data_IF_736757389052
#
_entry.id   IF_736757389052
#
_cell.length_a   1.000
_cell.length_b   1.000
_cell.length_c   1.000
_cell.angle_alpha   90.00
_cell.angle_beta   90.00
_cell.angle_gamma   90.00
#
_symmetry.space_group_name_H-M   'P 1'
#
loop_
_entity.id
_entity.type
_entity.pdbx_description
1 polymer ?
#
# COMPACT_ATOMS: atom_id res chain seq x y z
N UNK A 1 8.40 11.43 0.29
CA UNK A 1 7.58 12.15 0.26
C UNK A 1 6.31 11.19 -0.49
N UNK A 2 4.88 11.48 -0.16
CA UNK A 2 4.18 10.68 -0.85
C UNK A 2 4.03 11.34 -2.22
N UNK A 3 4.18 9.63 -3.61
CA UNK A 3 3.79 10.39 -5.22
C UNK A 3 5.66 10.99 -5.36
N UNK A 4 6.49 10.67 -4.76
CA UNK A 4 8.05 10.98 -5.30
C UNK A 4 8.57 9.91 -6.31
N UNK A 5 7.58 8.46 -6.32
CA UNK A 5 8.14 7.54 -7.45
C UNK A 5 8.68 6.58 -6.89
N UNK A 6 8.87 6.38 -5.25
CA UNK A 6 9.20 5.29 -5.02
C UNK A 6 9.13 3.77 -5.52
N UNK A 7 7.91 3.91 -5.72
CA UNK A 7 7.75 2.04 -6.59
C UNK A 7 8.31 2.55 -8.01
N UNK A 8 8.03 3.72 -8.51
CA UNK A 8 8.99 3.13 -10.37
C UNK A 8 10.00 3.47 -10.27
N UNK A 9 11.01 3.61 -9.14
CA UNK A 9 12.49 4.06 -9.02
C UNK A 9 12.64 2.49 -8.68
N UNK A 10 12.14 2.18 -7.54
CA UNK A 10 12.66 0.34 -7.01
C UNK A 10 11.75 -0.37 -8.51
N UNK A 11 11.26 -0.28 -8.93
CA UNK A 11 11.19 -0.72 -10.35
C UNK A 11 12.05 -0.63 -11.36
N UNK A 12 12.35 0.33 -11.76
CA UNK A 12 13.35 1.05 -12.62
C UNK A 12 15.20 -0.04 -12.77
N UNK A 13 15.02 -0.20 -10.85
CA UNK A 13 16.64 -0.82 -10.41
C UNK A 13 16.27 -2.09 -10.98
N UNK A 14 15.14 -2.90 -10.57
CA UNK A 14 14.87 -4.08 -10.56
C UNK A 14 14.82 -4.43 -11.53
N UNK A 15 13.66 -3.84 -13.04
CA UNK A 15 14.14 -4.18 -14.32
C UNK A 15 15.53 -3.92 -15.07
N UNK A 16 16.21 -3.30 -14.41
CA UNK A 16 17.47 -2.98 -15.60
C UNK A 16 18.68 -3.82 -14.74
N UNK A 17 18.87 -4.40 -13.82
CA UNK A 17 19.45 -5.29 -13.26
C UNK A 17 19.05 -6.74 -13.61
N UNK A 18 17.63 -7.23 -13.96
CA UNK A 18 16.95 -8.38 -14.86
C UNK A 18 17.09 -8.08 -16.55
N UNK A 19 17.82 -7.62 -16.86
CA UNK A 19 17.75 -7.22 -18.09
C UNK A 19 18.78 -6.86 -18.65
N UNK A 20 19.93 -7.99 -19.49
CA UNK A 20 20.80 -6.73 -20.29
C UNK A 20 20.61 -6.49 -21.35
N UNK A 21 21.20 -4.62 -21.61
CA UNK A 21 20.80 -3.80 -22.61
C UNK A 21 19.07 -4.01 -22.71
N UNK A 22 18.50 -3.99 -21.53
CA UNK A 22 17.08 -3.69 -21.76
C UNK A 22 16.44 -4.92 -22.41
N UNK A 23 17.07 -5.82 -22.96
CA UNK A 23 16.56 -7.05 -24.01
C UNK A 23 16.29 -8.47 -23.55
N UNK A 24 18.06 -8.75 -22.97
CA UNK A 24 17.85 -10.26 -22.49
C UNK A 24 17.44 -10.80 -21.48
N UNK A 25 17.11 -11.59 -20.27
CA UNK A 25 16.60 -11.28 -19.10
C UNK A 25 17.46 -12.40 -18.71
N UNK A 26 18.29 -11.61 -17.71
CA UNK A 26 19.34 -12.38 -16.90
C UNK A 26 18.64 -13.50 -15.36
N UNK A 27 19.35 -14.93 -15.81
CA UNK A 27 18.81 -15.68 -14.73
C UNK A 27 19.28 -15.82 -13.60
N UNK A 28 20.57 -15.32 -13.47
CA UNK A 28 21.54 -15.86 -12.43
C UNK A 28 22.36 -14.55 -10.96
N UNK A 29 21.79 -12.77 -11.75
CA UNK A 29 22.15 -12.34 -11.24
C UNK A 29 21.45 -11.20 -10.98
N UNK A 30 20.45 -11.48 -11.17
CA UNK A 30 18.59 -10.39 -10.92
C UNK A 30 18.74 -9.49 -9.86
N UNK A 31 18.07 -8.53 -9.88
CA UNK A 31 17.72 -8.36 -8.47
C UNK A 31 15.94 -8.45 -8.45
N UNK A 32 15.59 -8.95 -6.95
CA UNK A 32 14.46 -9.26 -6.58
C UNK A 32 13.35 -7.87 -6.31
N UNK A 33 12.02 -7.25 -6.99
CA UNK A 33 11.22 -6.63 -6.53
C UNK A 33 10.24 -7.08 -5.38
N UNK A 34 10.61 -6.48 -4.07
CA UNK A 34 9.51 -7.08 -3.34
C UNK A 34 8.91 -6.29 -2.56
N UNK A 35 7.63 -6.20 -2.88
CA UNK A 35 6.13 -5.88 -2.16
C UNK A 35 5.33 -6.52 -1.55
N UNK A 36 4.81 -5.93 -0.22
CA UNK A 36 3.75 -6.52 0.80
C UNK A 36 2.46 -6.29 0.24
N UNK A 37 2.36 -5.68 -0.74
CA UNK A 37 0.83 -5.27 -1.33
C UNK A 37 0.82 -6.43 -2.40
N UNK A 38 0.08 -7.41 -2.32
CA UNK A 38 -0.25 -8.43 -3.57
C UNK A 38 -1.26 -7.13 -4.79
N UNK A 39 -1.82 -6.73 -4.51
CA UNK A 39 -2.70 -6.09 -5.63
C UNK A 39 -1.79 -4.88 -6.47
N UNK A 40 -1.08 -4.72 -6.12
CA UNK A 40 0.03 -4.05 -6.98
C UNK A 40 0.88 -4.87 -7.42
N UNK A 41 1.87 -5.94 -6.58
CA UNK A 41 2.39 -6.72 -7.54
C UNK A 41 1.60 -7.66 -8.35
N UNK A 42 0.39 -7.65 -8.55
CA UNK A 42 -0.28 -8.61 -9.64
C UNK A 42 -0.52 -7.22 -10.96
N UNK A 43 -0.79 -6.34 -10.14
CA UNK A 43 -0.97 -4.68 -11.43
C UNK A 43 0.30 -4.68 -12.10
N UNK A 44 1.38 -4.25 -11.50
CA UNK A 44 2.68 -4.29 -12.11
C UNK A 44 3.36 -5.61 -12.87
N UNK A 45 3.20 -6.89 -12.34
CA UNK A 45 3.40 -8.14 -12.98
C UNK A 45 2.33 -8.03 -14.35
N UNK A 46 1.55 -7.87 -14.37
CA UNK A 46 0.32 -8.29 -15.74
C UNK A 46 0.72 -6.47 -16.69
N UNK A 47 0.89 -5.44 -16.15
CA UNK A 47 1.45 -4.38 -16.90
C UNK A 47 2.67 -4.25 -17.60
N UNK A 48 3.96 -5.14 -17.08
CA UNK A 48 5.17 -5.54 -17.35
C UNK A 48 5.27 -6.48 -18.30
N UNK A 49 4.44 -7.48 -18.37
CA UNK A 49 4.39 -8.97 -19.17
C UNK A 49 3.50 -8.51 -20.30
N UNK A 50 2.15 -7.71 -20.35
CA UNK A 50 1.88 -7.00 -21.87
C UNK A 50 2.95 -5.98 -22.69
N UNK A 51 3.53 -5.55 -21.58
CA UNK A 51 4.65 -4.33 -22.43
C UNK A 51 5.79 -5.27 -23.04
N UNK A 52 6.75 -6.70 -22.60
CA UNK A 52 7.62 -7.33 -22.70
C UNK A 52 6.73 -7.82 -24.06
N UNK A 53 5.65 -8.43 -23.67
CA UNK A 53 4.98 -9.01 -24.95
C UNK A 53 4.84 -8.63 -26.45
N UNK A 54 4.81 -6.74 -26.34
CA UNK A 54 4.62 -5.99 -27.53
C UNK A 54 5.81 -5.69 -27.73
N UNK A 55 7.18 -5.49 -26.71
CA UNK A 55 8.38 -5.33 -27.43
C UNK A 55 9.19 -6.58 -28.33
N UNK A 56 8.87 -7.64 -27.70
CA UNK A 56 8.72 -8.91 -28.18
C UNK A 56 8.09 -9.00 -29.85
N UNK A 57 6.84 -8.36 -29.95
CA UNK A 57 6.01 -8.50 -31.06
C UNK A 57 6.72 -7.74 -32.07
N UNK A 58 7.20 -6.37 -31.70
CA UNK A 58 7.63 -5.25 -32.16
C UNK A 58 9.13 -5.57 -33.06
N UNK A 59 9.81 -6.56 -32.13
CA UNK A 59 11.63 -7.10 -32.42
C UNK A 59 10.70 -8.65 -33.92
N UNK A 60 9.60 -9.00 -34.03
CA UNK A 60 8.87 -9.93 -34.79
C UNK A 60 9.36 -11.23 -34.29
N UNK A 61 9.68 -11.19 -32.64
CA UNK A 61 9.57 -12.45 -32.16
C UNK A 61 8.22 -12.71 -31.57
N UNK A 62 7.95 -14.38 -31.45
CA UNK A 62 6.16 -14.67 -30.79
C UNK A 62 6.54 -14.93 -29.48
N UNK A 63 5.99 -14.45 -28.35
CA UNK A 63 5.50 -14.75 -26.83
C UNK A 63 4.32 -14.94 -26.79
N UNK A 64 4.20 -15.76 -25.77
CA UNK A 64 2.41 -15.60 -25.25
C UNK A 64 2.64 -15.22 -24.13
N UNK A 65 1.33 -14.31 -23.41
CA UNK A 65 1.51 -13.72 -22.15
C UNK A 65 1.82 -13.85 -21.02
N UNK A 66 1.04 -15.84 -21.07
CA UNK A 66 1.92 -16.46 -19.71
C UNK A 66 3.12 -16.24 -19.53
N UNK A 67 4.28 -16.64 -20.68
CA UNK A 67 5.49 -17.14 -20.29
C UNK A 67 6.42 -15.35 -20.24
N UNK A 68 5.35 -14.33 -20.40
CA UNK A 68 6.13 -13.20 -20.06
C UNK A 68 5.61 -12.61 -18.72
N UNK A 69 4.43 -13.16 -18.36
CA UNK A 69 3.61 -13.18 -16.91
C UNK A 69 5.11 -14.08 -15.96
N UNK A 70 5.55 -14.92 -16.14
CA UNK A 70 6.26 -16.06 -15.75
C UNK A 70 7.86 -15.54 -15.76
N UNK A 71 8.18 -14.86 -16.67
CA UNK A 71 9.66 -13.93 -16.46
C UNK A 71 9.59 -12.55 -15.81
N UNK A 72 8.13 -12.35 -16.22
CA UNK A 72 8.29 -10.98 -15.13
C UNK A 72 8.11 -11.34 -13.54
N UNK A 73 7.50 -12.85 -13.08
CA UNK A 73 7.24 -13.03 -11.94
C UNK A 73 8.09 -13.65 -11.30
N UNK A 74 9.68 -13.66 -12.21
CA UNK A 74 10.99 -13.87 -11.46
C UNK A 74 11.26 -12.74 -10.70
N UNK A 75 11.77 -11.61 -11.10
CA UNK A 75 11.57 -10.74 -10.21
C UNK A 75 10.82 -9.74 -9.83
N UNK A 76 9.74 -9.88 -9.92
CA UNK A 76 8.46 -8.68 -9.04
C UNK A 76 8.05 -10.20 -8.00
N UNK A 77 7.82 -10.27 -6.78
CA UNK A 77 7.33 -11.19 -6.29
C UNK A 77 6.49 -10.07 -4.55
N UNK A 78 5.88 -11.02 -4.38
CA UNK A 78 5.32 -10.64 -3.11
C UNK A 78 6.09 -10.90 -2.18
N UNK A 79 6.31 -10.25 -0.93
CA UNK A 79 7.11 -10.51 0.09
C UNK A 79 6.93 -11.52 0.74
N UNK A 80 5.59 -11.77 0.94
CA UNK A 80 4.86 -13.28 1.54
C UNK A 80 5.75 -15.16 1.04
N UNK A 81 5.65 -14.70 -0.36
CA UNK A 81 6.03 -15.80 -1.16
C UNK A 81 7.57 -15.62 -1.17
N UNK A 82 8.37 -14.95 -1.19
CA UNK A 82 9.84 -14.50 -0.83
C UNK A 82 10.13 -15.37 0.50
N UNK A 83 9.42 -14.69 1.31
CA UNK A 83 10.02 -15.39 2.52
C UNK A 83 9.57 -16.65 3.15
N UNK A 84 8.31 -17.14 2.32
CA UNK A 84 7.93 -18.50 2.78
C UNK A 84 9.10 -19.47 1.94
N UNK A 85 9.73 -19.33 0.12
CA UNK A 85 10.35 -20.12 -0.38
C UNK A 85 11.90 -19.83 0.94
N UNK A 86 12.37 -18.83 0.96
CA UNK A 86 13.75 -18.78 2.24
C UNK A 86 13.37 -19.43 3.58
N UNK A 87 12.48 -19.79 4.22
CA UNK A 87 11.87 -20.53 5.12
C UNK A 87 11.64 -22.05 5.07
N UNK A 88 11.40 -22.84 3.64
CA UNK A 88 11.52 -23.75 3.20
C UNK A 88 13.16 -23.95 3.30
N UNK A 89 13.67 -23.69 2.81
CA UNK A 89 15.38 -24.10 2.79
C UNK A 89 15.86 -24.10 4.44
N UNK A 90 15.50 -23.62 5.87
CA UNK A 90 16.10 -23.81 6.60
C UNK A 90 15.92 -24.99 7.46
N UNK A 91 16.39 -25.11 8.31
CA UNK A 91 16.60 -26.39 9.43
C UNK A 91 15.79 -26.33 10.25
N UNK A 92 14.51 -27.32 10.90
CA UNK A 92 13.35 -27.00 11.20
C UNK A 92 13.32 -28.26 12.10
N UNK A 93 12.95 -28.28 13.18
CA UNK A 93 13.51 -27.20 14.72
C UNK A 93 14.27 -26.40 14.61
N UNK A 94 14.06 -25.18 14.67
CA UNK A 94 14.84 -24.43 15.35
C UNK A 94 15.31 -24.43 16.21
N UNK A 95 16.53 -24.23 16.60
CA UNK A 95 17.99 -24.87 17.91
C UNK A 95 18.55 -23.67 18.18
N UNK A 96 18.33 -23.11 19.36
CA UNK A 96 18.79 -22.21 19.84
C UNK A 96 18.94 -20.68 19.22
N UNK A 97 17.87 -20.60 18.55
CA UNK A 97 17.44 -19.20 18.25
C UNK A 97 18.11 -18.84 16.82
N UNK A 98 18.60 -19.76 15.97
CA UNK A 98 19.69 -19.68 15.25
C UNK A 98 19.11 -19.92 14.17
N UNK A 99 19.38 -19.25 13.14
CA UNK A 99 19.06 -19.67 11.70
C UNK A 99 19.92 -20.34 10.63
N UNK A 100 19.53 -21.87 10.32
CA UNK A 100 20.68 -22.29 9.55
C UNK A 100 20.08 -22.68 8.52
N UNK A 101 20.68 -22.76 7.19
CA UNK A 101 20.41 -23.51 6.08
C UNK A 101 20.73 -24.80 5.80
N UNK A 102 19.57 -25.37 5.58
CA UNK A 102 19.39 -27.12 5.09
C UNK A 102 19.80 -27.26 3.90
N UNK A 103 21.21 -27.60 3.50
CA UNK A 103 22.00 -27.89 2.13
C UNK A 103 20.83 -29.02 1.30
N UNK A 104 20.14 -30.28 1.88
CA UNK A 104 19.32 -30.96 1.43
C UNK A 104 17.91 -30.19 0.66
N UNK A 105 17.32 -29.38 1.47
CA UNK A 105 15.98 -29.02 1.15
C UNK A 105 16.26 -27.49 0.02
N UNK A 106 17.90 -26.68 0.39
CA UNK A 106 18.33 -25.81 -0.64
C UNK A 106 18.63 -27.00 -2.07
N UNK A 107 19.51 -27.37 -1.89
CA UNK A 107 19.31 -28.29 -3.49
C UNK A 107 18.23 -28.35 -3.94
N UNK A 108 17.19 -29.42 -3.22
CA UNK A 108 15.90 -29.98 -3.23
C UNK A 108 14.90 -28.61 -4.07
N UNK A 109 14.97 -27.48 -3.57
CA UNK A 109 13.63 -26.72 -4.00
C UNK A 109 14.84 -25.86 -5.37
N UNK A 110 16.03 -25.08 -5.35
CA UNK A 110 16.96 -25.19 -6.43
C UNK A 110 16.68 -25.44 -7.33
N UNK A 111 16.61 -26.76 -7.83
CA UNK A 111 16.08 -28.04 -8.92
C UNK A 111 14.31 -28.24 -9.12
N UNK A 112 13.85 -27.30 -8.29
CA UNK A 112 12.23 -27.51 -8.55
C UNK A 112 12.01 -25.90 -8.98
N UNK A 113 13.12 -24.87 -9.55
CA UNK A 113 12.89 -23.53 -9.84
C UNK A 113 12.90 -22.37 -8.63
N UNK A 114 13.04 -23.01 -7.67
CA UNK A 114 12.96 -21.48 -6.56
C UNK A 114 14.13 -21.37 -6.23
N UNK A 115 15.06 -20.71 -7.40
CA UNK A 115 16.37 -19.98 -7.34
C UNK A 115 17.30 -20.17 -5.70
N UNK A 116 18.88 -19.43 -6.23
CA UNK A 116 19.72 -18.90 -5.13
C UNK A 116 18.92 -17.73 -4.86
N UNK A 117 19.33 -16.91 -3.71
CA UNK A 117 19.04 -15.71 -3.01
C UNK A 117 19.73 -14.80 -4.00
N UNK A 118 18.84 -13.77 -4.45
CA UNK A 118 19.22 -12.66 -5.23
C UNK A 118 20.60 -12.16 -4.68
N UNK A 119 21.00 -11.55 -5.67
CA UNK A 119 22.45 -9.97 -4.77
C UNK A 119 21.98 -9.08 -4.79
N UNK A 120 20.25 -8.53 -5.34
CA UNK A 120 19.52 -7.17 -5.06
C UNK A 120 18.02 -7.54 -4.84
N UNK A 121 17.93 -6.78 -3.20
CA UNK A 121 16.54 -6.91 -3.55
C UNK A 121 16.27 -5.51 -2.95
N UNK A 122 14.92 -5.57 -3.39
CA UNK A 122 14.35 -3.92 -3.78
C UNK A 122 12.84 -4.05 -2.78
N UNK A 123 12.59 -3.21 -1.80
CA UNK A 123 11.66 -3.38 -0.94
C UNK A 123 10.86 -2.62 -0.76
N UNK A 124 9.73 -2.68 -1.70
CA UNK A 124 8.74 -1.35 -1.56
C UNK A 124 7.58 -1.59 -0.78
N UNK A 125 8.06 -0.04 0.10
CA UNK A 125 7.14 -0.43 1.35
C UNK A 125 7.81 -0.90 2.64
N UNK A 126 8.96 -1.08 2.90
CA UNK A 126 9.74 -0.83 3.99
C UNK A 126 9.49 -0.81 5.28
N UNK A 127 9.15 0.14 5.68
CA UNK A 127 8.69 0.48 6.81
C UNK A 127 7.09 -0.33 7.44
N UNK A 128 6.66 -1.26 6.81
CA UNK A 128 5.71 -2.21 6.43
C UNK A 128 6.22 -3.42 6.82
N UNK A 129 7.13 -3.48 7.44
CA UNK A 129 8.10 -5.20 7.75
C UNK A 129 7.19 -5.58 8.44
N UNK A 130 6.69 -6.72 8.89
CA UNK A 130 6.17 -7.16 10.33
C UNK A 130 6.91 -7.26 11.55
N UNK A 131 6.69 -6.78 12.59
CA UNK A 131 7.65 -7.38 13.85
C UNK A 131 7.71 -8.22 14.13
N UNK A 132 8.25 -8.72 15.03
CA UNK A 132 9.15 -10.57 15.63
C UNK A 132 7.76 -10.79 16.18
N UNK A 133 6.97 -10.37 17.07
CA UNK A 133 5.61 -10.97 17.46
C UNK A 133 4.82 -11.79 16.34
N UNK A 134 4.65 -10.65 15.25
CA UNK A 134 3.65 -10.86 14.51
C UNK A 134 4.20 -11.60 13.20
N UNK A 135 5.27 -11.98 13.01
CA UNK A 135 5.58 -12.59 12.40
C UNK A 135 6.24 -14.65 13.30
N UNK A 136 6.33 -14.26 14.02
CA UNK A 136 6.20 -15.16 14.94
C UNK A 136 4.92 -16.26 14.98
N UNK A 137 3.70 -15.07 15.68
CA UNK A 137 2.48 -15.70 15.43
C UNK A 137 2.22 -16.66 14.26
N UNK A 138 2.36 -15.68 13.49
CA UNK A 138 1.86 -15.97 11.99
C UNK A 138 2.95 -17.26 11.74
N UNK A 139 4.12 -17.69 11.66
CA UNK A 139 4.22 -19.04 11.57
C UNK A 139 4.10 -19.85 12.31
N UNK A 140 3.98 -19.56 13.64
CA UNK A 140 3.04 -20.72 14.70
C UNK A 140 1.90 -21.50 14.36
N UNK A 141 1.45 -20.71 13.70
CA UNK A 141 -0.48 -21.08 12.99
C UNK A 141 -0.33 -21.78 12.09
N UNK A 142 1.24 -21.82 10.75
CA UNK A 142 1.32 -22.29 9.92
C UNK A 142 0.57 -21.13 8.59
N UNK A 143 1.07 -19.86 8.30
CA UNK A 143 1.41 -19.41 7.39
C UNK A 143 0.24 -19.92 6.10
N UNK A 144 -0.59 -18.72 5.34
CA UNK A 144 -1.74 -19.45 4.65
C UNK A 144 -0.93 -19.00 3.24
N UNK A 145 0.31 -18.87 2.84
CA UNK A 145 0.70 -18.42 1.40
C UNK A 145 1.61 -20.06 1.07
N UNK A 146 1.03 -20.82 0.26
CA UNK A 146 1.51 -21.90 -0.31
C UNK A 146 2.45 -23.01 0.42
N UNK A 147 3.14 -22.86 1.61
CA UNK A 147 3.77 -24.51 2.42
C UNK A 147 2.92 -23.92 3.81
N UNK A 148 2.31 -24.54 4.47
CA UNK A 148 1.74 -24.44 5.52
C UNK A 148 3.05 -25.16 6.63
N UNK A 149 3.79 -24.62 6.80
CA UNK A 149 5.09 -24.10 7.33
C UNK A 149 5.15 -23.61 8.70
N UNK A 150 4.68 -25.24 9.58
CA UNK A 150 4.69 -24.22 11.14
C UNK A 150 5.70 -24.80 11.53
N UNK A 151 6.07 -23.41 12.08
CA UNK A 151 7.59 -22.88 12.52
C UNK A 151 7.52 -22.13 14.02
N UNK A 152 7.96 -23.08 14.98
CA UNK A 152 7.77 -22.69 16.39
C UNK A 152 9.06 -21.61 16.97
N UNK A 153 8.88 -20.67 17.71
CA UNK A 153 10.11 -19.93 18.47
C UNK A 153 11.05 -19.44 17.25
N UNK A 154 10.23 -18.72 16.08
CA UNK A 154 10.54 -17.68 15.42
C UNK A 154 11.51 -16.42 15.55
N UNK A 155 13.10 -16.13 15.71
CA UNK A 155 13.43 -15.48 16.45
C UNK A 155 13.81 -14.48 15.93
N UNK A 156 13.32 -13.91 14.68
CA UNK A 156 13.73 -12.71 14.14
C UNK A 156 12.05 -11.74 13.88
N UNK A 157 12.61 -10.77 13.29
CA UNK A 157 11.41 -9.77 12.47
C UNK A 157 11.61 -9.87 10.93
N UNK A 158 10.39 -9.43 10.40
CA UNK A 158 10.73 -10.06 9.28
C UNK A 158 11.74 -9.02 8.45
N UNK A 159 11.98 -7.57 8.86
CA UNK A 159 13.15 -6.92 8.44
C UNK A 159 14.67 -7.38 8.82
N UNK A 160 14.77 -8.13 10.08
CA UNK A 160 15.86 -9.18 10.13
C UNK A 160 15.94 -10.63 9.30
N UNK A 161 15.15 -10.71 9.11
CA UNK A 161 15.14 -12.28 7.93
C UNK A 161 15.53 -11.85 6.58
N UNK A 162 14.86 -10.77 6.43
CA UNK A 162 14.96 -10.34 4.94
C UNK A 162 16.72 -10.19 4.85
N UNK A 163 17.37 -9.62 5.66
CA UNK A 163 18.85 -9.15 5.88
C UNK A 163 19.06 -10.05 6.37
N UNK A 164 19.34 -11.44 6.95
CA UNK A 164 19.61 -12.50 7.24
C UNK A 164 19.73 -13.56 5.86
N UNK A 165 18.31 -13.54 5.00
CA UNK A 165 17.58 -14.19 3.69
C UNK A 165 19.50 -13.62 2.43
N UNK A 166 19.46 -12.26 3.03
CA UNK A 166 20.65 -12.37 1.61
C UNK A 166 21.82 -11.89 2.75
N UNK A 167 22.53 -12.01 3.21
CA UNK A 167 23.84 -12.01 4.54
C UNK A 167 24.19 -13.82 4.05
N UNK A 168 23.03 -14.72 3.17
CA UNK A 168 23.67 -16.01 3.36
C UNK A 168 24.39 -15.87 2.07
N UNK A 169 24.47 -14.79 1.04
CA UNK A 169 25.71 -14.93 -0.14
C UNK A 169 27.11 -14.79 0.56
N UNK A 170 28.01 -15.14 -0.22
CA UNK A 170 29.27 -15.37 0.34
C UNK A 170 30.20 -14.11 -0.10
N UNK A 171 30.01 -13.74 -1.21
CA UNK A 171 30.62 -12.58 -2.10
C UNK A 171 30.15 -11.25 -1.81
N UNK A 172 28.48 -10.68 -2.20
CA UNK A 172 28.13 -9.19 -1.81
C UNK A 172 27.07 -9.26 -2.11
N UNK A 173 25.85 -8.79 -1.59
CA UNK A 173 24.30 -8.42 -1.72
C UNK A 173 24.22 -7.14 -1.62
N UNK A 174 22.97 -6.50 -1.77
CA UNK A 174 22.62 -4.58 -1.36
C UNK A 174 21.31 -5.47 -1.75
N UNK A 175 20.60 -4.75 -0.52
CA UNK A 175 19.25 -4.05 -0.10
C UNK A 175 18.57 -3.02 -0.23
N UNK A 176 17.71 -2.52 -0.73
CA UNK A 176 17.52 -1.21 -1.38
C UNK A 176 15.77 -1.16 -0.50
N UNK A 177 15.69 -0.18 0.77
CA UNK A 177 14.74 0.06 1.67
C UNK A 177 13.75 1.57 0.69
N UNK A 178 13.05 1.05 -0.08
CA UNK A 178 12.08 2.34 -0.28
C UNK A 178 10.93 2.31 0.89
N UNK A 179 10.85 3.51 1.50
CA UNK A 179 10.22 4.25 2.36
C UNK A 179 9.43 4.98 2.67
N UNK A 180 8.44 5.12 2.91
CA UNK A 180 7.26 6.39 2.98
C UNK A 180 6.64 6.30 4.30
N UNK A 181 6.82 7.40 4.92
CA UNK A 181 5.99 8.19 6.19
C UNK A 181 4.02 8.12 6.05
N UNK A 182 3.91 7.61 7.19
CA UNK A 182 2.00 8.38 7.04
C UNK A 182 1.36 7.36 6.40
N UNK A 183 2.23 5.16 5.84
CA UNK A 183 1.30 4.57 5.35
C UNK A 183 0.95 3.72 5.93
N UNK A 184 1.45 3.39 7.04
CA UNK A 184 0.81 2.45 7.78
C UNK A 184 -0.32 2.11 7.93
N UNK A 185 -0.83 1.29 7.33
CA UNK A 185 -2.03 0.62 7.75
C UNK A 185 -2.69 -0.86 8.11
N UNK A 186 -2.43 -0.91 8.80
CA UNK A 186 -2.13 -2.79 9.64
C UNK A 186 -1.09 -2.74 10.91
N UNK A 187 -2.43 -3.42 11.91
CA UNK A 187 -1.44 -3.51 13.10
C UNK A 187 -0.22 -4.80 12.73
N UNK A 188 0.68 -3.88 13.56
CA UNK A 188 1.95 -4.67 13.84
C UNK A 188 3.07 -4.36 12.31
N UNK A 189 3.40 -3.39 11.92
CA UNK A 189 3.83 -2.66 10.96
C UNK A 189 5.24 -2.13 12.00
N UNK A 190 6.42 -2.29 11.61
CA UNK A 190 7.74 -2.21 12.22
C UNK A 190 8.24 -0.82 12.20
N UNK A 191 7.63 -0.50 11.33
CA UNK A 191 8.86 0.98 11.06
C UNK A 191 10.08 0.72 10.74
N UNK A 192 10.49 1.52 10.53
CA UNK A 192 12.32 1.85 9.86
C UNK A 192 12.85 1.31 11.10
N UNK A 193 12.60 1.68 12.59
CA UNK A 193 13.03 1.49 13.49
C UNK A 193 13.58 -0.49 13.71
N UNK A 194 13.16 -1.33 13.13
CA UNK A 194 13.10 -2.10 13.18
C UNK A 194 14.48 -3.27 12.09
N UNK A 195 14.68 -2.39 10.92
CA UNK A 195 15.43 -2.31 10.01
C UNK A 195 16.99 -1.70 10.97
N UNK A 196 17.08 -0.57 11.10
CA UNK A 196 18.14 -0.29 12.20
C UNK A 196 18.15 -1.11 13.55
N UNK A 197 17.80 -1.43 14.35
CA UNK A 197 17.73 -2.41 15.59
C UNK A 197 18.29 -3.88 14.85
N UNK A 198 17.96 -4.10 13.65
CA UNK A 198 18.56 -5.64 13.08
C UNK A 198 20.06 -5.43 12.45
N UNK A 199 19.80 -4.16 11.67
CA UNK A 199 21.76 -3.95 11.49
C UNK A 199 23.07 -3.22 12.67
N UNK A 200 22.03 -2.53 13.51
CA UNK A 200 22.75 -2.51 15.15
C UNK A 200 23.48 -3.84 15.96
N UNK A 201 22.37 -4.96 15.78
CA UNK A 201 22.37 -5.55 16.90
C UNK A 201 22.92 -7.10 16.38
N UNK A 202 22.50 -7.45 14.99
CA UNK A 202 22.55 -8.53 14.36
C UNK A 202 23.41 -8.33 13.10
N UNK A 203 23.51 -7.49 12.38
CA UNK A 203 24.25 -8.01 11.01
C UNK A 203 25.44 -6.68 11.03
N UNK A 204 25.76 -6.23 11.76
CA UNK A 204 26.79 -5.02 12.09
C UNK A 204 27.89 -4.58 10.82
N UNK A 205 27.98 -5.91 9.86
CA UNK A 205 28.95 -5.97 9.60
C UNK A 205 28.52 -5.05 7.83
N UNK A 206 27.04 -4.89 7.86
CA UNK A 206 26.35 -4.17 6.91
C UNK A 206 27.01 -3.00 6.57
N UNK A 207 27.00 -2.22 5.33
CA UNK A 207 27.30 -1.11 5.40
C UNK A 207 25.91 -0.35 5.36
N UNK A 208 25.33 0.57 6.04
CA UNK A 208 24.32 1.60 5.90
C UNK A 208 24.47 3.03 4.92
N UNK A 209 23.71 3.62 3.88
CA UNK A 209 23.74 4.55 3.00
C UNK A 209 22.40 5.17 3.13
N UNK A 210 22.08 5.94 3.91
CA UNK A 210 20.76 6.45 4.36
C UNK A 210 20.37 7.96 3.94
N UNK A 211 19.31 8.48 3.41
CA UNK A 211 19.13 10.00 3.61
C UNK A 211 19.28 10.62 4.45
N UNK A 212 20.21 11.69 4.53
CA UNK A 212 20.14 12.86 5.36
C UNK A 212 18.75 13.66 6.04
N UNK A 213 17.82 13.43 5.48
CA UNK A 213 16.38 14.45 5.58
C UNK A 213 15.28 13.44 6.06
N UNK A 214 15.96 12.12 6.92
CA UNK A 214 14.97 11.08 7.79
C UNK A 214 14.61 11.22 9.12
N UNK A 215 14.55 13.31 9.56
CA UNK A 215 14.65 13.49 10.59
C UNK A 215 12.95 13.76 11.29
N UNK A 216 11.90 13.58 10.52
CA UNK A 216 10.54 14.10 10.41
C UNK A 216 9.98 12.76 11.26
N UNK A 217 9.01 13.51 12.14
CA UNK A 217 8.43 11.99 13.54
C UNK A 217 7.88 10.89 12.74
N UNK A 218 7.25 10.79 11.48
CA UNK A 218 7.14 9.80 10.32
C UNK A 218 8.27 8.42 10.43
N UNK A 219 9.50 9.24 10.95
CA UNK A 219 10.23 7.91 10.50
C UNK A 219 10.80 7.55 11.85
N UNK A 220 10.52 6.53 12.82
CA UNK A 220 11.02 6.02 13.65
C UNK A 220 10.75 7.47 15.05
N UNK A 221 9.96 7.91 14.77
CA UNK A 221 9.25 9.74 15.85
C UNK A 221 10.86 10.07 16.32
N UNK A 222 11.37 10.75 14.71
CA UNK A 222 12.24 11.32 14.54
C UNK A 222 13.78 11.19 15.08
N UNK A 223 13.43 10.03 15.61
CA UNK A 223 15.09 9.16 16.04
C UNK A 223 15.99 8.56 15.31
N UNK A 224 15.88 8.56 14.16
CA UNK A 224 16.85 7.72 13.14
C UNK A 224 18.26 8.11 13.55
N UNK A 225 18.81 9.50 13.75
CA UNK A 225 19.86 9.38 14.22
C UNK A 225 20.53 9.03 14.83
N UNK A 226 19.87 8.89 16.39
CA UNK A 226 20.13 8.98 17.86
C UNK A 226 20.43 7.28 17.74
N UNK A 227 19.16 6.75 16.50
CA UNK A 227 19.73 5.29 16.68
C UNK A 227 20.52 4.74 15.88
N UNK A 228 21.31 5.36 14.82
CA UNK A 228 22.15 5.15 14.19
C UNK A 228 23.87 6.22 14.67
N UNK A 229 23.57 6.88 15.84
CA UNK A 229 24.94 7.47 16.31
C UNK A 229 26.13 7.11 16.38
N UNK A 230 26.03 5.59 17.03
CA UNK A 230 26.97 4.77 17.13
C UNK A 230 27.46 3.49 16.37
N UNK A 231 26.88 3.53 15.12
CA UNK A 231 27.23 3.04 13.92
C UNK A 231 28.31 3.74 13.32
N UNK A 232 29.40 3.18 12.59
CA UNK A 232 30.76 3.83 11.90
C UNK A 232 30.59 3.38 10.88
N UNK A 233 29.28 2.68 10.45
CA UNK A 233 29.63 2.38 8.77
C UNK A 233 28.29 2.81 7.78
N UNK A 234 27.75 4.15 8.68
CA UNK A 234 26.98 4.83 7.96
C UNK A 234 27.27 5.81 7.39
N UNK A 235 26.77 5.69 6.22
CA UNK A 235 27.41 6.80 5.07
C UNK A 235 25.67 7.82 5.07
N UNK A 236 25.29 8.91 5.26
CA UNK A 236 24.56 9.82 4.37
C UNK A 236 24.62 10.51 3.14
N UNK A 237 23.49 10.50 2.87
CA UNK A 237 23.39 11.12 1.90
C UNK A 237 22.22 12.02 0.96
N UNK A 238 22.16 12.91 0.95
CA UNK A 238 20.98 13.74 0.29
C UNK A 238 20.35 13.49 -1.12
N UNK A 239 21.44 12.22 -2.12
CA UNK A 239 20.68 12.11 -3.10
C UNK A 239 20.14 10.92 -3.16
N UNK A 240 19.69 9.80 -1.86
CA UNK A 240 18.87 9.28 -1.37
C UNK A 240 17.44 9.71 -0.61
N UNK A 241 17.16 10.89 -1.02
CA UNK A 241 15.89 11.24 -1.20
C UNK A 241 15.36 11.88 -2.17
N UNK A 242 14.58 11.01 -2.20
CA UNK A 242 13.15 11.34 -2.71
C UNK A 242 12.58 12.68 -2.88
N UNK A 243 13.02 13.95 -2.89
CA UNK A 243 12.01 15.04 -2.74
C UNK A 243 11.34 15.35 -3.65
N UNK A 244 11.54 14.96 -4.57
CA UNK A 244 10.27 15.88 -5.88
C UNK A 244 8.99 14.86 -6.28
N UNK A 245 7.69 14.96 -6.16
CA UNK A 245 7.06 14.84 -6.49
C UNK A 245 6.94 14.35 -7.81
N UNK A 246 6.82 13.13 -8.41
CA UNK A 246 6.54 13.21 -10.03
C UNK A 246 4.80 13.18 -10.09
N UNK A 247 4.36 13.04 -9.10
CA UNK A 247 2.69 14.04 -9.49
C UNK A 247 2.78 15.00 -10.03
N UNK A 248 1.34 15.10 -10.85
CA UNK A 248 1.77 16.80 -11.55
C UNK A 248 2.30 17.72 -10.59
N UNK A 249 2.64 19.10 -10.81
CA UNK A 249 2.52 20.12 -10.16
C UNK A 249 1.18 20.69 -9.23
N UNK A 250 0.32 20.04 -10.21
CA UNK A 250 -1.30 20.62 -9.67
C UNK A 250 -1.42 19.57 -8.56
N UNK A 251 -0.64 18.49 -8.10
CA UNK A 251 -0.86 17.90 -6.71
C UNK A 251 0.53 18.34 -5.26
N UNK A 252 1.07 18.83 -5.58
CA UNK A 252 2.21 19.58 -4.86
C UNK A 252 1.64 19.58 -3.72
N UNK A 253 0.88 20.43 -3.17
CA UNK A 253 0.22 20.63 -1.73
C UNK A 253 -0.97 19.81 -1.44
N UNK A 254 -1.22 18.37 -2.20
CA UNK A 254 -2.40 17.99 -1.70
C UNK A 254 -1.74 16.92 -0.26
N UNK A 255 -0.93 16.83 0.01
CA UNK A 255 -0.12 16.09 0.92
C UNK A 255 -0.51 16.99 1.82
N UNK A 256 -0.16 18.21 1.50
CA UNK A 256 -0.13 18.99 3.17
C UNK A 256 -1.93 19.94 3.46
N UNK A 257 -3.12 19.85 2.53
CA UNK A 257 -3.88 19.73 2.42
C UNK A 257 -4.90 18.47 3.48
N UNK A 258 -4.64 17.29 2.87
CA UNK A 258 -4.71 15.97 3.23
C UNK A 258 -4.83 15.69 5.13
N UNK A 259 -3.12 16.01 5.26
CA UNK A 259 -2.71 16.00 6.22
C UNK A 259 -3.21 17.04 7.63
N UNK A 260 -3.44 18.58 6.72
CA UNK A 260 -4.75 19.70 7.91
C UNK A 260 -5.98 19.13 7.62
N UNK A 261 -6.55 18.48 6.82
CA UNK A 261 -7.73 18.30 6.89
C UNK A 261 -8.09 17.03 8.38
N UNK A 262 -7.44 16.21 7.81
CA UNK A 262 -7.43 14.86 9.14
C UNK A 262 -6.65 15.29 10.42
N UNK A 263 -6.08 16.21 10.41
CA UNK A 263 -5.63 16.78 11.84
C UNK A 263 -6.67 17.81 12.61
N UNK A 264 -7.91 18.54 11.64
CA UNK A 264 -8.38 19.30 11.91
C UNK A 264 -8.05 20.60 12.53
N UNK A 265 -6.82 20.85 11.15
CA UNK A 265 -5.99 22.47 11.31
C UNK A 265 -6.73 23.02 10.82
N UNK A 266 -6.78 24.24 11.11
CA UNK A 266 -6.73 25.65 10.43
C UNK A 266 -6.42 25.43 8.57
N UNK A 267 -5.45 25.49 8.79
CA UNK A 267 -5.03 25.61 7.46
C UNK A 267 -5.51 24.77 6.45
N UNK A 268 -6.21 23.77 6.71
CA UNK A 268 -7.30 23.01 5.75
C UNK A 268 -7.48 23.97 4.74
N UNK A 269 -8.34 24.98 4.98
CA UNK A 269 -8.94 25.88 3.86
C UNK A 269 -7.73 26.85 2.89
N UNK A 270 -7.02 26.93 3.99
CA UNK A 270 -5.93 27.81 3.05
C UNK A 270 -4.96 26.61 2.11
N UNK A 271 -4.59 25.90 2.24
CA UNK A 271 -4.33 24.72 1.59
C UNK A 271 -5.26 24.62 0.11
N UNK A 272 -6.78 24.54 0.68
CA UNK A 272 -7.41 24.05 -0.39
C UNK A 272 -7.26 25.01 -1.31
N UNK A 273 -7.55 26.31 -1.06
CA UNK A 273 -7.46 27.40 -1.47
C UNK A 273 -5.88 27.69 -3.09
N UNK A 274 -5.12 27.03 -1.84
CA UNK A 274 -3.86 27.26 -3.15
C UNK A 274 -3.70 26.12 -4.27
N UNK A 275 -4.62 24.74 -3.69
CA UNK A 275 -4.65 23.98 -5.06
C UNK A 275 -5.90 23.59 -5.51
N UNK A 276 -7.11 24.42 -4.98
CA UNK A 276 -8.28 24.32 -6.10
C UNK A 276 -8.58 24.47 -7.76
N UNK A 277 -7.47 25.49 -7.64
CA UNK A 277 -7.38 25.74 -9.33
C UNK A 277 -6.67 24.82 -10.19
N UNK A 278 -5.83 24.39 -9.63
CA UNK A 278 -5.20 23.40 -10.34
C UNK A 278 -4.84 22.03 -10.31
N UNK A 279 -5.77 21.53 -9.17
CA UNK A 279 -6.35 20.13 -8.33
C UNK A 279 -7.78 20.45 -7.98
N UNK A 280 -8.59 20.33 -8.77
CA UNK A 280 -10.01 20.28 -8.54
C UNK A 280 -10.61 19.25 -7.58
N UNK A 281 -11.25 19.45 -6.31
CA UNK A 281 -11.50 18.91 -5.34
C UNK A 281 -12.89 19.35 -5.18
N UNK A 282 -13.85 18.39 -5.22
CA UNK A 282 -15.36 18.75 -4.68
C UNK A 282 -16.22 18.15 -4.28
N UNK A 283 -16.96 18.17 -3.58
CA UNK A 283 -17.47 17.57 -2.52
C UNK A 283 -19.18 17.28 -2.79
N UNK A 284 -19.98 16.30 -2.39
CA UNK A 284 -20.80 16.05 -2.93
C UNK A 284 -22.09 15.16 -1.74
N UNK A 285 -23.48 14.90 -2.13
CA UNK A 285 -24.06 13.71 -1.08
C UNK A 285 -24.52 12.68 -2.30
N UNK A 286 -24.63 13.00 -3.33
CA UNK A 286 -25.37 12.21 -4.17
C UNK A 286 -24.34 12.21 -5.09
N UNK A 287 -24.39 10.32 -5.55
CA UNK A 287 -23.23 9.28 -6.05
C UNK A 287 -23.55 9.54 -7.31
N UNK A 288 -24.63 9.95 -7.96
CA UNK A 288 -24.96 10.17 -9.27
C UNK A 288 -23.80 11.30 -10.00
N UNK A 289 -24.27 12.75 -9.25
CA UNK A 289 -23.68 13.82 -9.16
C UNK A 289 -22.04 13.30 -9.19
N UNK A 290 -21.59 12.41 -8.38
CA UNK A 290 -19.94 12.17 -8.71
C UNK A 290 -19.96 11.66 -9.71
N UNK A 291 -20.62 10.06 -10.07
CA UNK A 291 -20.15 9.69 -11.30
C UNK A 291 -20.28 10.25 -12.58
N UNK A 292 -20.76 11.31 -12.44
CA UNK A 292 -21.31 11.89 -13.49
C UNK A 292 -19.82 13.82 -13.99
N UNK A 293 -19.48 13.70 -12.76
CA UNK A 293 -18.60 14.91 -12.50
C UNK A 293 -17.25 14.08 -12.89
N UNK A 294 -17.19 12.54 -12.49
CA UNK A 294 -16.08 11.52 -12.90
C UNK A 294 -16.07 11.50 -14.65
N UNK A 295 -17.18 11.13 -15.28
CA UNK A 295 -16.98 11.40 -16.45
C UNK A 295 -16.93 12.34 -17.63
N UNK A 296 -17.45 13.53 -16.64
CA UNK A 296 -17.00 14.60 -17.42
C UNK A 296 -15.82 14.88 -17.82
N UNK A 297 -14.92 15.10 -16.30
CA UNK A 297 -13.29 14.59 -15.95
C UNK A 297 -12.56 13.99 -17.12
N UNK A 298 -12.83 12.86 -17.21
CA UNK A 298 -12.11 11.72 -17.77
C UNK A 298 -12.24 11.57 -18.96
N UNK A 299 -10.93 11.59 -19.67
CA UNK A 299 -10.68 11.98 -21.24
C UNK A 299 -9.58 10.67 -21.58
N UNK A 300 -9.83 10.35 -22.90
CA UNK A 300 -8.58 9.23 -23.36
C UNK A 300 -8.44 8.19 -22.57
N UNK A 301 -7.15 7.59 -22.46
CA UNK A 301 -6.69 7.01 -21.60
C UNK A 301 -6.73 6.99 -19.95
N UNK A 302 -7.33 8.14 -19.31
CA UNK A 302 -6.96 7.99 -18.08
C UNK A 302 -8.02 7.63 -17.61
N UNK A 303 -7.83 7.23 -16.20
CA UNK A 303 -8.65 6.44 -15.32
C UNK A 303 -9.10 7.04 -13.91
N UNK A 304 -10.33 6.19 -14.22
CA UNK A 304 -11.42 7.30 -12.91
C UNK A 304 -11.71 6.17 -11.92
N UNK A 305 -11.97 6.01 -10.39
CA UNK A 305 -12.52 4.97 -9.71
C UNK A 305 -12.78 5.40 -8.56
N UNK A 306 -13.87 4.98 -8.09
CA UNK A 306 -14.27 5.24 -6.92
C UNK A 306 -13.73 4.36 -5.62
N UNK A 307 -12.83 4.67 -4.78
CA UNK A 307 -12.46 4.50 -3.49
C UNK A 307 -13.29 4.58 -1.99
N UNK A 308 -12.58 3.48 -1.58
CA UNK A 308 -13.48 3.26 -0.21
C UNK A 308 -12.52 3.18 0.52
N UNK A 309 -12.84 2.90 2.29
CA UNK A 309 -12.75 2.41 3.14
C UNK A 309 -12.42 0.68 3.30
N UNK A 310 -11.76 0.14 3.21
CA UNK A 310 -11.91 -1.16 4.09
C UNK A 310 -13.09 -1.60 4.99
N UNK A 311 -13.20 -0.59 5.95
CA UNK A 311 -13.76 -0.48 6.75
C UNK A 311 -15.30 -0.07 6.27
N UNK A 312 -15.56 -0.19 5.38
CA UNK A 312 -17.01 0.56 4.89
C UNK A 312 -17.85 -0.48 4.45
N UNK A 313 -18.73 -0.38 4.78
CA UNK A 313 -19.98 -1.86 5.01
C UNK A 313 -21.19 -1.47 3.94
N UNK A 314 -21.37 -0.06 4.01
CA UNK A 314 -23.07 0.43 3.86
C UNK A 314 -23.12 1.22 2.04
N UNK A 315 -22.78 0.79 1.34
CA UNK A 315 -22.57 1.18 0.07
C UNK A 315 -23.66 0.18 -0.98
N UNK A 316 -23.95 -0.35 -0.62
CA UNK A 316 -24.98 -1.59 -1.97
C UNK A 316 -26.62 -0.40 -2.16
N UNK A 317 -26.78 0.34 -1.37
CA UNK A 317 -28.00 0.86 -1.52
C UNK A 317 -27.46 2.01 -2.75
N UNK A 318 -26.56 2.18 -2.32
CA UNK A 318 -25.47 3.82 -3.58
C UNK A 318 -25.65 2.82 -4.93
N UNK A 319 -25.89 1.16 -4.99
CA UNK A 319 -24.87 0.51 -6.16
C UNK A 319 -23.93 0.58 -6.48
N UNK A 320 -23.15 0.97 -5.01
CA UNK A 320 -21.25 0.43 -5.31
C UNK A 320 -20.95 -1.28 -4.67
N UNK A 321 -20.86 -1.99 -5.13
CA UNK A 321 -19.58 -3.02 -5.14
C UNK A 321 -18.86 -3.01 -4.56
N UNK A 322 -18.24 -3.08 -2.86
CA UNK A 322 -16.62 -3.24 -2.73
C UNK A 322 -15.94 -4.42 -3.46
N UNK A 323 -14.86 -3.97 -4.21
CA UNK A 323 -13.70 -4.95 -5.13
C UNK A 323 -13.30 -6.12 -3.74
N UNK A 324 -14.01 -7.14 -4.72
CA UNK A 324 -13.73 -8.70 -3.97
C UNK A 324 -12.13 -8.73 -3.60
N UNK A 325 -11.57 -8.85 -2.53
CA UNK A 325 -9.88 -9.18 -2.54
C UNK A 325 -9.75 -10.88 -3.30
N UNK A 326 -8.44 -10.00 -4.44
CA UNK A 326 -8.48 -10.69 -5.73
C UNK A 326 -7.16 -10.18 -6.15
N UNK A 327 -6.10 -11.10 -6.78
CA UNK A 327 -4.94 -10.35 -7.04
C UNK A 327 -5.72 -9.91 -8.49
N UNK A 328 -6.26 -11.09 -9.42
CA UNK A 328 -6.91 -10.72 -10.72
C UNK A 328 -7.81 -9.72 -10.60
N UNK A 329 -8.85 -9.58 -9.76
CA UNK A 329 -9.79 -8.23 -9.68
C UNK A 329 -9.10 -7.32 -9.56
N UNK A 330 -7.74 -7.05 -8.65
CA UNK A 330 -7.30 -5.62 -8.85
C UNK A 330 -6.55 -5.48 -10.24
N UNK A 331 -6.25 -6.48 -10.86
CA UNK A 331 -5.91 -5.86 -12.64
C UNK A 331 -6.60 -5.74 -13.54
N UNK A 332 -7.78 -6.64 -13.34
CA UNK A 332 -9.00 -6.06 -13.98
C UNK A 332 -9.47 -4.33 -14.15
N UNK A 333 -9.77 -4.16 -12.91
CA UNK A 333 -9.92 -3.12 -12.24
C UNK A 333 -8.93 -2.02 -13.05
N UNK A 334 -7.84 -2.05 -12.78
CA UNK A 334 -6.58 -0.89 -12.68
C UNK A 334 -5.96 -0.97 -14.52
N UNK A 335 -6.35 -2.24 -15.16
CA UNK A 335 -5.53 -2.63 -16.66
C UNK A 335 -7.11 -2.34 -17.39
N UNK A 336 -8.02 -2.58 -17.31
CA UNK A 336 -9.33 -3.14 -18.38
C UNK A 336 -9.73 -1.46 -18.93
N UNK A 337 -9.91 -1.48 -20.00
CA UNK A 337 -10.22 0.02 -20.67
C UNK A 337 -11.76 0.07 -20.26
N UNK A 338 -12.28 1.22 -21.09
CA UNK A 338 -13.54 1.96 -20.32
C UNK A 338 -14.59 1.05 -20.84
N UNK A 339 -14.64 -0.17 -21.95
CA UNK A 339 -16.07 -0.79 -22.34
C UNK A 339 -15.76 -1.79 -21.41
N UNK A 340 -14.69 -2.57 -20.59
CA UNK A 340 -14.97 -3.74 -19.91
C UNK A 340 -15.67 -3.00 -18.43
N UNK A 341 -16.78 -3.98 -17.85
CA UNK A 341 -17.39 -3.46 -16.94
C UNK A 341 -16.34 -4.07 -15.61
N UNK A 342 -15.70 -4.80 -15.03
CA UNK A 342 -14.68 -4.54 -14.49
C UNK A 342 -13.50 -3.70 -13.86
N UNK A 343 -13.38 -2.82 -14.94
CA UNK A 343 -12.94 -1.57 -15.28
C UNK A 343 -13.20 -0.72 -14.36
N UNK A 344 -12.28 0.19 -13.45
CA UNK A 344 -12.19 1.58 -12.72
C UNK A 344 -13.36 2.51 -13.42
N UNK A 345 -13.03 2.64 -14.61
CA UNK A 345 -13.89 3.69 -15.13
C UNK A 345 -15.45 3.34 -15.41
N UNK A 346 -15.91 2.32 -15.01
CA UNK A 346 -17.60 2.06 -15.25
C UNK A 346 -18.02 2.51 -13.96
N UNK A 347 -17.02 2.50 -12.69
CA UNK A 347 -17.90 3.39 -11.56
C UNK A 347 -18.82 2.40 -10.61
N UNK A 348 -19.07 1.27 -10.78
CA UNK A 348 -19.80 0.21 -9.90
C UNK A 348 -19.21 -0.47 -8.55
N UNK A 349 -17.51 -0.69 -9.31
CA UNK A 349 -16.98 -1.32 -8.25
C UNK A 349 -15.86 -0.48 -7.39
N UNK A 350 -15.97 -0.49 -6.07
CA UNK A 350 -14.66 0.50 -5.05
C UNK A 350 -13.77 -0.13 -5.06
N UNK A 351 -12.71 -0.01 -5.22
CA UNK A 351 -11.53 -0.39 -4.61
C UNK A 351 -11.10 -0.02 -3.02
N UNK A 352 -10.37 -0.68 -2.42
CA UNK A 352 -10.45 -0.16 -0.95
C UNK A 352 -8.60 0.47 -1.00
N UNK A 353 -8.07 1.26 -0.04
CA UNK A 353 -7.04 1.54 0.31
C UNK A 353 -5.91 0.93 -0.12
N UNK A 354 -6.03 -0.67 0.72
CA UNK A 354 -5.21 -1.93 0.54
C UNK A 354 -5.38 -1.94 -1.26
N UNK A 355 -5.97 -1.91 -1.84
CA UNK A 355 -6.11 -2.47 -3.38
C UNK A 355 -5.45 -0.95 -4.02
N UNK A 356 -5.67 0.17 -3.78
CA UNK A 356 -4.99 1.52 -4.79
C UNK A 356 -3.69 1.76 -4.03
N UNK A 357 -3.33 1.13 -2.56
CA UNK A 357 -1.63 1.72 -1.97
C UNK A 357 -0.64 1.29 -3.26
N UNK A 358 0.39 2.28 -3.59
CA UNK A 358 1.28 2.19 -4.38
C UNK A 358 0.87 2.56 -5.81
N UNK A 359 -0.72 2.46 -6.17
CA UNK A 359 -1.19 3.03 -7.30
C UNK A 359 -1.93 3.82 -7.28
N UNK A 360 -2.07 4.89 -8.73
CA UNK A 360 -2.58 5.79 -8.44
C UNK A 360 -3.57 6.00 -9.85
N UNK A 361 -4.67 7.09 -9.96
CA UNK A 361 -5.92 7.21 -11.38
C UNK A 361 -5.55 9.03 -11.28
N UNK A 362 -6.05 8.90 -12.15
CA UNK A 362 -6.26 10.35 -12.96
C UNK A 362 -7.24 11.33 -11.86
N UNK A 363 -8.41 10.16 -11.79
CA UNK A 363 -9.79 11.31 -11.05
C UNK A 363 -10.38 10.35 -10.09
N UNK A 364 -10.61 10.30 -8.90
CA UNK A 364 -11.28 9.82 -7.83
C UNK A 364 -12.28 10.17 -7.42
N UNK A 365 -12.94 9.27 -7.34
CA UNK A 365 -14.27 9.91 -6.19
C UNK A 365 -13.88 8.74 -4.72
N UNK A 366 -13.65 9.38 -3.70
CA UNK A 366 -13.97 8.89 -2.31
C UNK A 366 -14.64 9.08 -1.88
N UNK A 367 -15.44 7.83 -1.40
CA UNK A 367 -16.56 7.42 -1.25
C UNK A 367 -16.89 7.17 0.44
N UNK A 368 -17.09 8.42 0.92
CA UNK A 368 -16.80 8.17 2.82
C UNK A 368 -18.26 7.96 3.26
N UNK A 369 -17.82 6.44 4.01
CA UNK A 369 -18.64 5.77 4.94
C UNK A 369 -18.87 6.57 6.28
N UNK A 370 -19.56 5.76 6.72
CA UNK A 370 -20.25 6.12 8.66
C UNK A 370 -18.92 5.32 9.26
N UNK A 371 -17.73 4.80 8.90
CA UNK A 371 -17.01 4.16 9.69
C UNK A 371 -15.56 5.18 10.78
N UNK A 372 -15.68 6.51 10.22
CA UNK A 372 -14.92 7.54 10.14
C UNK A 372 -16.05 8.72 10.47
N UNK A 373 -16.35 9.29 11.28
CA UNK A 373 -17.51 10.52 11.53
C UNK A 373 -16.55 11.21 11.97
N UNK A 374 -17.04 12.42 11.54
CA UNK A 374 -16.93 13.93 12.30
C UNK A 374 -17.74 14.58 13.75
N UNK A 375 -17.54 14.33 14.75
CA UNK A 375 -18.75 14.64 16.00
C UNK A 375 -17.96 15.62 16.59
N UNK A 376 -18.85 16.68 17.02
CA UNK A 376 -18.09 17.90 17.78
C UNK A 376 -16.22 18.22 17.69
N UNK A 377 -16.35 18.37 16.47
CA UNK A 377 -14.63 18.40 15.80
C UNK A 377 -13.50 17.43 16.11
N UNK A 378 -14.04 16.38 15.89
CA UNK A 378 -13.19 15.51 16.67
C UNK A 378 -13.64 14.01 15.68
N UNK A 379 -12.54 13.25 14.76
CA UNK A 379 -12.64 11.91 14.43
C UNK A 379 -13.39 10.73 15.36
N UNK A 380 -14.22 10.39 15.11
CA UNK A 380 -15.08 9.14 16.08
C UNK A 380 -15.05 7.77 15.20
N UNK A 381 -14.64 6.78 15.54
CA UNK A 381 -14.39 5.49 14.74
C UNK A 381 -14.90 4.40 14.92
N UNK A 382 -15.47 3.84 13.66
CA UNK A 382 -16.79 2.79 14.24
C UNK A 382 -16.40 2.03 13.24
N UNK A 383 -16.56 0.44 14.09
CA UNK A 383 -16.83 -0.76 13.04
C UNK A 383 -17.76 -1.08 12.76
N UNK A 384 -18.25 -1.56 11.67
CA UNK A 384 -19.56 -2.37 11.36
C UNK A 384 -19.37 -3.54 12.02
N UNK A 385 -20.47 -3.86 12.90
CA UNK A 385 -19.98 -5.53 13.72
C UNK A 385 -21.40 -6.41 13.25
N UNK A 386 -21.28 -7.14 12.55
CA UNK A 386 -22.43 -8.60 12.15
C UNK A 386 -23.68 -7.70 11.05
N UNK A 387 -24.27 -7.86 11.36
CA UNK A 387 -25.75 -7.21 10.14
C UNK A 387 -26.27 -6.41 10.47
N UNK A 388 -26.36 -5.31 12.27
CA UNK A 388 -27.45 -4.67 11.91
C UNK A 388 -26.43 -3.34 12.94
N UNK A 389 -25.51 -3.14 13.39
CA UNK A 389 -25.01 -1.83 14.22
C UNK A 389 -23.49 -1.72 14.07
N UNK A 390 -23.58 -0.30 13.91
CA UNK A 390 -21.86 0.22 14.10
C UNK A 390 -21.42 0.10 15.62
N UNK A 391 -20.58 -0.06 16.06
CA UNK A 391 -19.97 -0.03 17.46
C UNK A 391 -18.64 0.93 17.21
N UNK A 392 -18.50 1.90 18.21
CA UNK A 392 -17.64 2.72 18.20
C UNK A 392 -16.60 2.34 18.80
N UNK A 393 -15.09 2.71 18.67
CA UNK A 393 -13.59 1.95 18.92
C UNK A 393 -13.70 2.37 19.75
N UNK A 394 -14.08 2.75 21.45
CA UNK A 394 -13.43 3.57 22.41
C UNK A 394 -12.15 2.91 23.20
N UNK A 395 -11.70 2.08 22.81
CA UNK A 395 -10.80 1.30 23.66
C UNK A 395 -9.22 1.73 23.78
N UNK A 396 -9.00 2.21 25.23
CA UNK A 396 -7.64 2.86 25.57
C UNK A 396 -6.43 2.07 25.11
N UNK A 397 -6.47 0.54 24.90
CA UNK A 397 -5.20 -0.01 24.66
C UNK A 397 -4.79 0.22 23.36
N UNK A 398 -3.13 -0.29 23.32
CA UNK A 398 -2.53 0.22 22.55
C UNK A 398 -3.38 -0.32 21.06
N UNK A 399 -3.47 -1.77 21.12
CA UNK A 399 -3.75 -2.04 19.68
C UNK A 399 -4.86 -1.33 19.25
N UNK A 400 -6.14 -0.71 20.57
CA UNK A 400 -6.96 0.24 19.78
C UNK A 400 -7.06 1.47 19.36
N UNK A 401 -6.00 2.43 20.12
CA UNK A 401 -5.41 3.45 19.32
C UNK A 401 -4.65 3.42 17.89
N UNK A 402 -3.58 2.33 18.01
CA UNK A 402 -3.45 1.37 16.53
C UNK A 402 -4.27 1.48 15.72
N UNK A 403 -5.76 0.78 15.64
CA UNK A 403 -6.32 0.82 14.91
C UNK A 403 -6.71 2.18 14.60
N UNK A 404 -7.51 2.56 15.43
CA UNK A 404 -7.75 4.10 14.96
C UNK A 404 -7.05 4.85 14.20
N UNK A 405 -6.02 4.90 14.63
CA UNK A 405 -5.01 5.57 13.69
C UNK A 405 -4.52 4.43 11.80
N UNK A 406 -4.70 3.94 11.99
CA UNK A 406 -4.91 2.89 10.71
C UNK A 406 -6.49 3.22 9.72
N UNK A 407 -7.58 3.42 10.76
CA UNK A 407 -8.97 3.83 10.08
C UNK A 407 -8.58 5.44 9.10
N UNK A 408 -7.79 6.50 10.28
CA UNK A 408 -7.30 7.47 9.62
C UNK A 408 -6.53 7.36 8.88
N UNK A 409 -5.42 6.77 8.76
CA UNK A 409 -4.44 6.18 7.60
C UNK A 409 -5.24 5.72 6.36
N UNK A 410 -6.13 4.98 6.26
CA UNK A 410 -6.70 4.70 5.00
C UNK A 410 -7.69 6.06 4.78
N UNK A 411 -8.17 6.57 5.38
CA UNK A 411 -8.77 8.05 4.25
C UNK A 411 -7.56 8.89 4.00
N UNK A 412 -6.25 8.68 4.74
CA UNK A 412 -5.13 9.57 3.95
C UNK A 412 -4.56 9.12 2.67
N UNK A 413 -4.50 7.79 2.56
CA UNK A 413 -4.30 7.12 1.55
C UNK A 413 -5.14 7.49 0.17
N UNK A 414 -6.49 6.86 0.54
CA UNK A 414 -7.65 7.37 -0.34
C UNK A 414 -7.55 8.55 -0.92
N UNK A 415 -7.78 9.51 -0.25
CA UNK A 415 -7.35 11.48 -0.44
C UNK A 415 -6.41 11.68 -0.92
N UNK A 416 -5.28 10.65 -1.23
CA UNK A 416 -3.99 10.92 -2.11
C UNK A 416 -3.89 10.08 -3.28
N UNK A 417 -4.83 9.26 -3.90
CA UNK A 417 -4.50 8.83 -5.28
C UNK A 417 -5.39 9.05 -6.12
N UNK A 418 -5.76 10.06 -6.16
CA UNK A 418 -5.89 10.77 -7.67
C UNK A 418 -4.59 11.77 -8.08
N UNK A 419 -4.19 11.78 -9.37
CA UNK A 419 -3.35 12.68 -9.74
C UNK A 419 -3.43 14.24 -10.09
N UNK A 420 -5.08 14.34 -10.61
CA UNK A 420 -5.31 15.67 -11.41
C UNK A 420 -6.60 16.00 -10.26
N UNK A 421 -7.54 15.20 -9.93
CA UNK A 421 -8.71 15.94 -9.04
C UNK A 421 -9.50 14.19 -8.69
N UNK A 422 -9.93 15.07 -7.60
CA UNK A 422 -11.19 13.81 -7.01
C UNK A 422 -12.92 14.61 -6.79
N UNK A 423 -13.43 13.95 -6.26
CA UNK A 423 -14.96 13.86 -6.08
C UNK A 423 -14.79 13.34 -4.43
N UNK A 424 -15.79 13.96 -3.34
CA UNK A 424 -15.64 13.43 -2.19
C UNK A 424 -17.00 13.26 -2.09
N UNK A 425 -17.51 11.64 -2.00
CA UNK A 425 -18.83 11.72 -1.48
C UNK A 425 -19.17 11.41 -0.40
N UNK A 426 -19.96 12.22 0.16
CA UNK A 426 -20.67 11.86 2.11
C UNK A 426 -22.30 12.20 1.83
N UNK A 427 -22.59 10.33 1.63
CA UNK A 427 -23.95 10.07 1.47
C UNK A 427 -24.69 11.16 2.74
N UNK A 428 -26.26 11.25 2.57
CA UNK A 428 -27.40 11.75 3.03
C UNK A 428 -27.36 10.68 3.82
N UNK A 429 -27.10 9.45 3.96
CA UNK A 429 -28.12 7.99 4.79
C UNK A 429 -29.30 7.71 4.47
N UNK A 430 -29.83 7.32 5.00
CA UNK A 430 -31.53 7.03 5.05
C UNK A 430 -32.30 7.81 6.18
N UNK A 431 -33.42 8.38 5.22
CA UNK A 431 -34.29 9.36 6.03
C UNK A 431 -35.36 9.15 6.08
N UNK A 432 -35.84 7.34 5.42
CA UNK A 432 -37.06 6.93 5.38
C UNK A 432 -37.75 6.75 6.58
N UNK A 433 -38.44 6.47 7.15
CA UNK A 433 -39.52 5.76 8.14
C UNK A 433 -40.10 4.77 8.00
N UNK A 434 -40.38 3.49 8.74
CA UNK A 434 -41.61 2.88 8.40
C UNK A 434 -42.91 3.17 9.55
N UNK A 435 -43.65 2.29 9.38
CA UNK A 435 -44.76 2.61 10.22
C UNK A 435 -44.06 2.32 11.88
N UNK A 436 -44.84 2.92 12.60
CA UNK A 436 -44.35 3.01 14.05
C UNK A 436 -42.87 3.77 14.55
N UNK A 437 -42.27 4.92 13.65
CA UNK A 437 -41.33 5.80 13.77
C UNK A 437 -39.97 5.16 13.75
N UNK A 438 -39.99 3.87 13.21
CA UNK A 438 -38.76 3.47 13.15
C UNK A 438 -37.80 3.96 11.67
N UNK A 439 -36.75 4.04 11.98
CA UNK A 439 -35.54 4.05 10.91
C UNK A 439 -35.77 2.75 9.96
N UNK A 440 -35.98 3.08 8.95
CA UNK A 440 -36.46 1.82 7.59
C UNK A 440 -34.83 1.36 7.53
N UNK A 441 -33.45 2.26 7.47
CA UNK A 441 -32.06 1.55 7.95
C UNK A 441 -31.35 2.54 8.49
N UNK A 442 -31.53 1.73 10.15
CA UNK A 442 -31.15 2.30 11.23
C UNK A 442 -29.50 2.23 11.25
N UNK A 443 -28.97 1.39 9.86
CA UNK A 443 -27.40 0.97 10.11
C UNK A 443 -27.07 2.56 9.27
N UNK A 444 -27.89 3.49 8.43
CA UNK A 444 -27.43 4.46 7.59
C UNK A 444 -28.31 6.20 8.15
N UNK A 445 -28.34 5.93 9.21
CA UNK A 445 -28.67 7.60 9.47
C UNK A 445 -28.11 8.72 9.14
N UNK A 446 -28.61 9.56 9.08
CA UNK A 446 -28.77 10.71 8.19
C UNK A 446 -27.07 11.52 9.25
N UNK A 447 -27.21 11.51 10.65
CA UNK A 447 -27.18 11.76 11.50
C UNK A 447 -25.06 10.96 11.36
N UNK A 448 -25.27 10.19 10.89
CA UNK A 448 -23.87 9.17 10.85
C UNK A 448 -22.88 10.23 9.92
N UNK A 449 -23.65 10.77 8.84
CA UNK A 449 -22.74 11.33 7.58
C UNK A 449 -22.79 13.30 7.68
N UNK A 450 -23.73 13.38 8.55
CA UNK A 450 -23.78 14.86 8.36
C UNK A 450 -22.80 15.93 8.82
N UNK A 451 -21.94 15.61 10.05
CA UNK A 451 -20.89 16.25 10.67
C UNK A 451 -19.95 16.17 9.91
N UNK A 452 -19.54 14.76 9.53
CA UNK A 452 -18.38 14.82 8.28
C UNK A 452 -18.60 16.13 7.01
N UNK A 453 -20.07 15.99 6.01
CA UNK A 453 -20.14 16.58 5.55
C UNK A 453 -19.74 17.99 5.61
N UNK A 454 -20.65 18.69 6.95
CA UNK A 454 -20.86 20.43 7.59
C UNK A 454 -19.28 20.68 7.45
N UNK A 455 -18.79 19.77 8.27
CA UNK A 455 -17.09 19.86 8.63
C UNK A 455 -16.05 20.16 7.29
N UNK A 456 -16.51 19.48 5.76
CA UNK A 456 -15.76 19.47 4.83
C UNK A 456 -16.41 20.75 4.27
N UNK A 457 -17.49 20.97 4.32
CA UNK A 457 -17.85 21.91 3.89
C UNK A 457 -17.77 23.59 3.97
N UNK A 458 -17.22 23.51 5.58
CA UNK A 458 -17.00 24.03 6.46
C UNK A 458 -15.28 24.22 5.94
N UNK A 459 -14.76 23.97 5.58
CA UNK A 459 -13.28 23.60 5.05
C UNK A 459 -13.32 24.87 3.38
N UNK A 460 -14.29 24.94 3.04
CA UNK A 460 -14.84 25.81 1.82
C UNK A 460 -14.69 24.89 0.72
N UNK A 461 -14.67 23.69 0.43
CA UNK A 461 -15.60 22.78 -0.87
C UNK A 461 -16.28 23.02 -1.49
N UNK A 462 -15.94 22.79 -2.65
CA UNK A 462 -17.05 23.31 -3.71
C UNK A 462 -18.06 22.53 -3.69
N UNK A 463 -19.54 22.93 -3.50
CA UNK A 463 -20.18 21.95 -3.88
C UNK A 463 -21.03 21.55 -5.33
N UNK A 464 -21.21 20.02 -5.62
CA UNK A 464 -21.75 19.88 -6.92
C UNK A 464 -23.31 19.23 -6.90
#
# INVERSE_FOLDING_TARGET
MPGAGKTLVGLDVAVKQSYQDGNEFIEDEGAVYLSGNGPLVAVLTEALAIDNQRKCRERGERKNLSDSRREVGKFIQIIHRYRDNMLAKIKNPIRNGILEIDPEKAIKLSKAGYGEVEHVAIFDGAQRSWTHKRLSDYLKRGGTYGNKLKIKDFPLSEAAFLIWSLDQREDWATIICLIGGGQEINTGEAGISEWIKALNERFSHWKIYISDKLTEKEYADGRVNELLANNDKVTYSSNLHLGVSLRSFRAENLSAFVHSLLSFNPDASMWYEKIRKHYPIVLTRDMDKARAWLRSKTRGSQKAGVLVSKAAARFKPLAIHILEQGDENAVHWFLEDRNDVRSSNYLEDAATEIQVQGLELDYTCVLWDADVRCENMKWKFYNFNGKTAWREETGKTESSLERRQYMLNAYRVLLTRARIGMVICVPEGNHNYISGGFPEDATRLPEFYDGTYKYLKSIGLEEI
#
